data_IF_515988625766
#
_entry.id   IF_515988625766
#
_cell.length_a   1.000
_cell.length_b   1.000
_cell.length_c   1.000
_cell.angle_alpha   90.00
_cell.angle_beta   90.00
_cell.angle_gamma   90.00
#
_symmetry.space_group_name_H-M   'P 1'
#
loop_
_entity.id
_entity.type
_entity.pdbx_description
1 polymer ?
#
# COMPACT_ATOMS: atom_id res chain seq x y z
N UNK A 1 -0.44 3.70 -14.30
CA UNK A 1 -0.35 3.57 -13.01
C UNK A 1 -1.97 2.76 -13.02
N UNK A 2 -2.31 1.38 -12.14
CA UNK A 2 -3.59 0.94 -12.41
C UNK A 2 -4.00 1.52 -11.24
N UNK A 3 -4.88 1.62 -10.25
CA UNK A 3 -6.00 2.37 -9.85
C UNK A 3 -7.16 1.54 -9.85
N UNK A 4 -6.96 0.96 -8.21
CA UNK A 4 -8.25 -0.59 -7.65
C UNK A 4 -8.85 0.15 -6.75
N UNK A 5 -10.22 -0.27 -6.18
CA UNK A 5 -10.83 0.26 -5.13
C UNK A 5 -11.34 -1.08 -4.35
N UNK A 6 -10.82 -1.43 -3.15
CA UNK A 6 -11.06 -2.35 -2.48
C UNK A 6 -11.94 -1.72 -1.04
N UNK A 7 -13.69 -2.33 -1.10
CA UNK A 7 -14.70 -2.38 -0.36
C UNK A 7 -14.73 -3.33 0.57
N UNK A 8 -14.33 -3.25 1.53
CA UNK A 8 -13.90 -4.12 3.44
C UNK A 8 -15.43 -4.49 3.42
N UNK A 9 -15.98 -5.67 4.06
CA UNK A 9 -16.84 -6.36 4.34
C UNK A 9 -17.10 -5.24 5.78
N UNK A 10 -18.32 -4.65 6.09
CA UNK A 10 -18.86 -4.57 7.62
C UNK A 10 -18.30 -5.85 8.56
N UNK A 11 -17.55 -5.12 9.65
CA UNK A 11 -17.42 -5.50 10.72
C UNK A 11 -18.19 -6.23 11.60
N UNK A 12 -18.10 -7.00 12.58
CA UNK A 12 -19.28 -7.78 13.41
C UNK A 12 -20.12 -6.67 14.35
N UNK A 13 -18.91 -5.46 14.93
CA UNK A 13 -19.32 -4.62 15.52
C UNK A 13 -20.30 -3.72 14.90
N UNK A 14 -20.13 -3.29 13.71
CA UNK A 14 -20.81 -2.30 12.67
C UNK A 14 -22.33 -3.33 12.41
N UNK A 15 -21.95 -4.72 12.04
CA UNK A 15 -23.68 -5.32 11.71
C UNK A 15 -24.17 -5.27 13.09
N UNK A 16 -23.58 -5.57 14.55
CA UNK A 16 -24.62 -5.37 15.86
C UNK A 16 -25.17 -4.20 15.84
N UNK A 17 -24.11 -3.20 15.41
CA UNK A 17 -25.06 -1.58 15.48
C UNK A 17 -25.69 -1.59 14.76
N UNK A 18 -26.35 -2.49 13.84
CA UNK A 18 -26.88 -1.99 12.41
C UNK A 18 -26.56 -1.06 11.43
N UNK A 19 -25.72 -1.04 11.65
CA UNK A 19 -24.84 0.18 10.33
C UNK A 19 -24.90 -0.31 9.12
N UNK A 20 -26.00 0.42 8.04
CA UNK A 20 -26.54 0.11 6.77
C UNK A 20 -25.34 0.31 5.59
N UNK A 21 -24.84 0.01 4.76
CA UNK A 21 -24.11 -0.38 3.73
C UNK A 21 -24.30 1.20 2.98
N UNK A 22 -23.64 2.12 2.77
CA UNK A 22 -24.10 3.42 2.29
C UNK A 22 -23.17 3.37 0.52
N UNK A 23 -22.35 2.27 0.84
CA UNK A 23 -21.82 1.97 -0.98
C UNK A 23 -21.61 0.80 -1.58
N UNK A 24 -22.28 0.97 -2.56
CA UNK A 24 -22.59 0.11 -3.60
C UNK A 24 -21.10 -0.09 -4.74
N UNK A 25 -21.05 -1.02 -5.08
CA UNK A 25 -19.92 -1.63 -6.58
C UNK A 25 -21.36 -1.95 -7.10
N UNK A 26 -21.28 -1.48 -8.60
CA UNK A 26 -21.63 -1.96 -9.89
C UNK A 26 -21.17 -3.32 -10.56
N UNK A 27 -22.07 -3.74 -11.18
CA UNK A 27 -22.08 -4.68 -11.92
C UNK A 27 -20.57 -5.18 -12.57
N UNK A 28 -20.46 -3.87 -13.45
CA UNK A 28 -19.33 -3.78 -14.28
C UNK A 28 -18.14 -4.21 -13.59
N UNK A 29 -18.04 -4.09 -12.03
CA UNK A 29 -16.91 -4.17 -10.93
C UNK A 29 -16.00 -3.22 -11.46
N UNK A 30 -16.18 -1.80 -11.64
CA UNK A 30 -15.58 -0.62 -11.96
C UNK A 30 -16.11 0.50 -11.81
N UNK A 31 -17.46 0.25 -11.50
CA UNK A 31 -17.70 1.79 -10.50
C UNK A 31 -18.40 1.67 -9.32
N UNK A 32 -18.33 2.64 -8.07
CA UNK A 32 -18.65 2.44 -7.12
C UNK A 32 -19.62 3.75 -7.18
N UNK A 33 -21.07 3.45 -5.83
CA UNK A 33 -21.74 4.75 -6.02
C UNK A 33 -21.79 4.38 -4.31
N UNK A 34 -22.18 6.13 -4.18
CA UNK A 34 -22.24 6.48 -2.34
C UNK A 34 -23.68 7.25 -2.48
N UNK A 35 -24.76 6.74 -2.04
CA UNK A 35 -25.83 7.54 -1.92
C UNK A 35 -25.34 8.56 -0.20
N UNK A 36 -25.04 9.61 -0.06
CA UNK A 36 -24.98 9.97 0.81
C UNK A 36 -26.39 11.20 1.87
N UNK A 37 -27.18 10.70 3.00
CA UNK A 37 -27.82 11.58 3.74
C UNK A 37 -27.91 12.90 4.16
N UNK A 38 -28.00 13.83 3.07
CA UNK A 38 -27.64 15.29 3.72
C UNK A 38 -28.70 16.00 4.14
N UNK A 39 -28.43 17.20 5.24
CA UNK A 39 -29.38 18.02 6.06
C UNK A 39 -29.49 18.97 5.49
N UNK A 40 -30.96 19.68 4.66
CA UNK A 40 -30.66 20.92 4.16
C UNK A 40 -30.81 22.15 5.49
N UNK A 41 -31.15 23.49 4.95
CA UNK A 41 -31.14 24.21 6.28
C UNK A 41 -32.45 24.27 7.10
N UNK A 42 -33.58 24.09 6.39
CA UNK A 42 -35.02 23.60 6.43
C UNK A 42 -35.53 22.13 7.17
N UNK A 43 -34.42 21.57 7.53
CA UNK A 43 -34.56 20.29 8.41
C UNK A 43 -34.94 19.03 7.06
N UNK A 44 -35.53 19.47 6.42
CA UNK A 44 -35.66 18.69 5.40
C UNK A 44 -34.07 17.46 5.06
N UNK A 45 -34.35 16.24 4.29
CA UNK A 45 -33.37 15.54 4.04
C UNK A 45 -33.36 15.35 2.71
N UNK A 46 -32.08 15.14 1.99
CA UNK A 46 -31.73 14.86 0.53
C UNK A 46 -30.82 14.02 0.18
N UNK A 47 -30.58 13.38 -0.64
CA UNK A 47 -29.97 12.29 -1.10
C UNK A 47 -28.79 12.73 -1.93
N UNK A 48 -27.82 13.18 -2.05
CA UNK A 48 -26.32 12.88 -2.58
C UNK A 48 -25.96 11.88 -3.36
N UNK A 49 -25.81 11.83 -4.35
CA UNK A 49 -25.27 10.54 -5.01
C UNK A 49 -24.31 11.13 -5.65
N UNK A 50 -22.92 10.13 -5.65
CA UNK A 50 -21.52 10.20 -5.91
C UNK A 50 -21.35 8.89 -6.74
N UNK A 51 -20.26 9.13 -8.12
CA UNK A 51 -20.22 8.06 -8.71
C UNK A 51 -18.58 7.79 -8.95
N UNK A 52 -18.15 7.23 -8.91
CA UNK A 52 -16.59 7.17 -9.30
C UNK A 52 -16.25 5.76 -10.30
N UNK A 53 -15.56 6.11 -11.29
CA UNK A 53 -14.75 4.83 -12.03
C UNK A 53 -13.37 4.39 -11.91
N UNK A 54 -13.44 3.31 -11.66
CA UNK A 54 -11.94 2.90 -11.72
C UNK A 54 -11.33 1.56 -12.48
N UNK A 55 -10.06 0.97 -12.60
CA UNK A 55 -9.56 -0.36 -13.55
C UNK A 55 -10.27 -1.54 -12.52
N UNK A 56 -10.61 -1.43 -11.34
CA UNK A 56 -11.63 -2.36 -10.65
C UNK A 56 -11.71 -1.76 -9.43
N UNK A 57 -13.09 -2.18 -8.98
CA UNK A 57 -13.89 -2.08 -7.63
C UNK A 57 -14.14 -3.40 -6.76
N UNK A 58 -13.21 -3.44 -6.46
CA UNK A 58 -13.54 -4.89 -5.62
C UNK A 58 -14.24 -4.53 -4.45
N UNK A 59 -15.26 -5.74 -4.76
CA UNK A 59 -16.71 -6.08 -3.62
C UNK A 59 -16.22 -6.40 -2.41
N UNK A 60 -17.04 -6.72 -1.34
CA UNK A 60 -17.05 -7.40 0.02
C UNK A 60 -16.60 -8.44 -0.26
N UNK A 61 -17.11 -9.60 -1.09
CA UNK A 61 -16.91 -11.23 -1.59
C UNK A 61 -15.20 -11.84 -1.72
N UNK A 62 -14.90 -10.50 -2.77
CA UNK A 62 -13.32 -10.49 -2.86
C UNK A 62 -12.16 -10.96 -2.12
N UNK A 63 -11.65 -12.10 -1.68
CA UNK A 63 -10.56 -12.45 -0.84
C UNK A 63 -9.14 -11.78 -1.51
N UNK A 64 -8.26 -11.92 -0.49
CA UNK A 64 -6.82 -11.32 -0.97
C UNK A 64 -6.54 -11.73 -2.08
N UNK A 65 -6.15 -13.10 -2.38
CA UNK A 65 -6.23 -14.08 -3.47
C UNK A 65 -6.50 -13.49 -4.95
N UNK A 66 -7.89 -13.02 -5.06
CA UNK A 66 -8.31 -12.00 -5.94
C UNK A 66 -8.19 -10.57 -6.13
N UNK A 67 -7.81 -10.40 -5.01
CA UNK A 67 -7.04 -8.76 -5.23
C UNK A 67 -5.98 -9.03 -5.81
N UNK A 68 -4.79 -9.98 -4.97
CA UNK A 68 -3.45 -10.11 -6.00
C UNK A 68 -3.23 -10.33 -7.34
N UNK A 69 -4.27 -10.54 -7.75
CA UNK A 69 -3.89 -11.53 -8.98
C UNK A 69 -4.63 -10.30 -10.06
N UNK A 70 -5.78 -9.27 -9.67
CA UNK A 70 -6.31 -7.98 -10.23
C UNK A 70 -5.03 -7.02 -10.01
N UNK A 71 -3.88 -7.02 -9.17
CA UNK A 71 -3.46 -6.15 -8.84
C UNK A 71 -1.86 -6.14 -8.23
N UNK A 72 -1.35 -6.76 -7.60
CA UNK A 72 -0.35 -7.21 -7.73
C UNK A 72 0.83 -7.78 -8.63
N UNK A 73 -0.06 -8.92 -9.15
CA UNK A 73 0.42 -10.25 -9.59
C UNK A 73 0.96 -9.68 -11.12
N UNK A 74 0.58 -8.68 -12.13
CA UNK A 74 1.19 -7.96 -13.20
C UNK A 74 2.22 -7.52 -12.72
N UNK A 75 2.54 -7.35 -11.46
CA UNK A 75 3.76 -6.19 -10.84
C UNK A 75 4.99 -7.63 -10.80
N UNK A 76 4.42 -8.41 -10.48
CA UNK A 76 5.94 -9.66 -10.37
C UNK A 76 6.73 -10.42 -11.74
N UNK A 77 5.16 -10.32 -12.64
CA UNK A 77 6.18 -10.54 -13.88
C UNK A 77 6.75 -9.57 -14.46
N UNK A 78 6.33 -8.16 -14.23
CA UNK A 78 7.19 -6.70 -14.42
C UNK A 78 9.04 -7.32 -14.29
N UNK A 79 8.85 -7.41 -12.53
CA UNK A 79 10.08 -7.80 -12.01
C UNK A 79 11.16 -8.54 -12.86
N UNK A 80 10.37 -9.48 -13.04
CA UNK A 80 11.57 -10.50 -13.81
C UNK A 80 11.65 -10.26 -15.16
N UNK A 81 10.15 -10.16 -16.11
CA UNK A 81 10.88 -9.56 -17.75
C UNK A 81 11.40 -8.12 -17.96
N UNK A 82 11.40 -7.53 -17.25
CA UNK A 82 11.66 -5.80 -17.45
C UNK A 82 12.50 -5.24 -16.67
N UNK A 83 13.72 -6.42 -15.34
CA UNK A 83 14.59 -5.99 -15.13
C UNK A 83 14.31 -4.37 -14.27
N UNK A 84 12.98 -3.80 -13.93
CA UNK A 84 12.29 -2.69 -13.62
C UNK A 84 12.22 -3.06 -11.51
N UNK A 85 11.61 -1.57 -11.11
CA UNK A 85 10.91 -1.00 -10.45
C UNK A 85 9.33 -1.84 -10.40
N UNK A 86 9.03 -2.30 -9.40
CA UNK A 86 7.28 -2.23 -9.55
C UNK A 86 6.69 -1.78 -8.08
N UNK A 87 5.42 -1.25 -7.65
CA UNK A 87 5.35 -0.89 -6.30
C UNK A 87 3.76 -1.02 -6.23
N UNK A 88 3.24 -2.02 -5.57
CA UNK A 88 1.65 -1.91 -4.90
C UNK A 88 1.80 -1.23 -3.86
N UNK A 89 0.71 -0.26 -3.78
CA UNK A 89 0.23 0.40 -2.27
C UNK A 89 -0.93 0.91 -2.21
N UNK A 90 -1.19 0.36 -1.01
CA UNK A 90 -2.67 0.71 -0.07
C UNK A 90 -2.44 2.16 0.72
N UNK A 91 -4.22 2.62 0.29
CA UNK A 91 -4.37 3.96 0.88
C UNK A 91 -5.53 4.07 1.29
N UNK A 92 -6.18 4.85 2.20
CA UNK A 92 -7.64 4.66 2.64
C UNK A 92 -7.28 4.94 4.31
N UNK A 93 -8.47 5.27 5.12
CA UNK A 93 -9.19 5.56 6.37
C UNK A 93 -7.81 4.41 7.16
N UNK A 94 -8.05 5.03 8.49
CA UNK A 94 -7.94 3.48 9.72
C UNK A 94 -8.82 2.51 9.46
N UNK A 95 -8.48 1.11 10.11
CA UNK A 95 -9.73 0.20 9.91
C UNK A 95 -10.36 0.48 8.15
N UNK A 96 -9.79 0.75 7.30
CA UNK A 96 -10.44 0.24 5.83
C UNK A 96 -10.06 -1.00 5.49
N UNK A 97 -8.89 -1.63 5.93
CA UNK A 97 -7.89 -3.04 5.43
C UNK A 97 -6.91 -2.71 4.68
N UNK A 98 -6.64 -1.91 4.87
CA UNK A 98 -4.77 -1.83 4.22
C UNK A 98 -4.33 -3.14 4.93
N UNK A 99 -3.99 -2.82 6.14
CA UNK A 99 -2.95 -3.69 6.53
C UNK A 99 -3.03 -4.91 6.41
N UNK A 100 -4.64 -5.77 6.72
CA UNK A 100 -5.20 -6.90 5.88
C UNK A 100 -5.06 -7.46 4.68
N UNK A 101 -4.98 -5.97 3.77
CA UNK A 101 -4.85 -6.64 2.37
C UNK A 101 -3.51 -6.57 1.90
N UNK A 102 -2.39 -6.07 2.76
CA UNK A 102 -1.42 -6.14 1.80
C UNK A 102 -0.10 -6.82 3.26
N UNK A 103 -0.44 -7.07 4.56
CA UNK A 103 0.46 -7.32 5.98
C UNK A 103 0.07 -8.41 6.12
N UNK A 104 -1.40 -9.07 5.76
CA UNK A 104 -2.03 -10.03 6.61
C UNK A 104 -0.66 -11.78 6.26
N UNK A 105 -0.19 -12.01 7.34
CA UNK A 105 0.38 -13.35 7.31
C UNK A 105 0.39 -14.81 6.46
N UNK A 106 -0.98 -14.87 6.36
CA UNK A 106 -2.13 -15.42 6.07
C UNK A 106 -1.87 -15.56 4.06
N UNK A 107 -2.36 -14.66 4.22
CA UNK A 107 -2.74 -14.32 2.51
C UNK A 107 -2.70 -12.68 2.09
N UNK A 108 -2.03 -12.07 2.70
CA UNK A 108 -1.37 -10.67 2.37
C UNK A 108 -0.76 -10.59 1.12
N UNK A 109 -1.08 -9.28 0.17
CA UNK A 109 -0.35 -9.43 -0.92
C UNK A 109 1.28 -9.71 -0.54
N UNK A 110 1.89 -9.40 0.05
CA UNK A 110 3.25 -9.22 0.36
C UNK A 110 3.51 -10.94 0.18
N UNK A 111 2.35 -11.77 1.17
CA UNK A 111 2.88 -12.78 0.86
C UNK A 111 2.37 -13.76 -0.16
N UNK A 112 1.44 -13.30 -0.64
CA UNK A 112 0.98 -14.01 -2.29
C UNK A 112 2.22 -13.73 -3.11
N UNK A 113 2.54 -12.02 -3.07
CA UNK A 113 4.01 -11.99 -3.78
C UNK A 113 4.88 -12.80 -3.74
N UNK A 114 5.15 -12.90 -2.68
CA UNK A 114 6.64 -13.87 -2.20
C UNK A 114 6.40 -15.17 -2.39
N UNK A 115 5.28 -15.50 -2.86
CA UNK A 115 5.08 -17.63 -2.86
C UNK A 115 5.12 -17.37 -4.73
N UNK A 116 4.75 -16.17 -5.34
CA UNK A 116 4.60 -16.56 -6.64
C UNK A 116 6.24 -16.35 -6.99
N UNK A 117 6.99 -15.13 -6.75
CA UNK A 117 8.15 -14.81 -6.94
C UNK A 117 9.13 -15.81 -6.91
N UNK A 118 8.84 -17.13 -5.80
CA UNK A 118 9.83 -18.23 -5.37
C UNK A 118 9.24 -19.31 -6.17
N UNK A 119 8.27 -19.11 -6.78
CA UNK A 119 7.89 -20.56 -7.86
C UNK A 119 8.57 -19.90 -9.07
N UNK A 120 8.27 -18.28 -9.87
CA UNK A 120 9.43 -17.97 -11.08
C UNK A 120 10.75 -18.79 -10.57
N UNK A 121 11.37 -18.49 -9.50
CA UNK A 121 12.40 -18.74 -9.39
C UNK A 121 13.20 -19.75 -9.60
N UNK A 122 12.28 -20.84 -9.55
CA UNK A 122 12.36 -22.40 -9.78
C UNK A 122 12.19 -22.36 -11.27
N UNK A 123 11.82 -21.46 -12.12
CA UNK A 123 12.03 -21.54 -13.63
C UNK A 123 14.12 -21.35 -14.17
N UNK A 124 14.24 -22.68 -15.11
CA UNK A 124 15.43 -22.41 -15.75
C UNK A 124 15.75 -21.07 -15.90
N UNK A 125 15.42 -20.59 -16.65
CA UNK A 125 15.60 -18.77 -17.10
C UNK A 125 15.95 -18.35 -15.91
N UNK A 126 15.38 -18.49 -14.52
CA UNK A 126 15.28 -17.46 -13.30
C UNK A 126 16.21 -17.76 -12.25
N UNK A 127 16.54 -19.11 -12.42
CA UNK A 127 17.80 -19.79 -11.55
C UNK A 127 18.76 -19.68 -10.71
N UNK A 128 19.26 -18.22 -11.76
CA UNK A 128 20.67 -17.60 -11.43
C UNK A 128 20.02 -16.69 -10.48
N UNK A 129 18.96 -16.98 -10.05
CA UNK A 129 18.51 -15.04 -9.15
C UNK A 129 18.36 -15.89 -8.18
N UNK A 130 18.09 -14.71 -6.87
CA UNK A 130 17.43 -14.88 -5.36
C UNK A 130 16.61 -14.07 -5.49
N UNK A 131 15.71 -14.35 -4.30
CA UNK A 131 14.58 -12.96 -3.51
C UNK A 131 15.64 -12.52 -2.35
N UNK A 132 15.47 -11.15 -2.17
CA UNK A 132 15.58 -10.71 -0.45
C UNK A 132 14.94 -9.47 -0.63
N UNK A 133 14.90 -9.64 0.99
CA UNK A 133 13.28 -9.24 1.68
C UNK A 133 14.18 -7.83 3.09
N UNK A 134 13.77 -6.47 2.42
CA UNK A 134 13.96 -5.76 4.00
C UNK A 134 12.09 -5.34 3.96
N UNK A 135 12.24 -5.22 5.42
CA UNK A 135 10.74 -4.25 5.85
C UNK A 135 11.55 -2.60 6.67
N UNK A 136 10.90 -1.91 6.25
CA UNK A 136 10.54 -0.52 7.25
C UNK A 136 9.86 0.56 7.36
N UNK A 137 10.12 1.05 8.14
CA UNK A 137 8.85 2.08 8.65
C UNK A 137 9.13 3.43 8.06
N UNK A 138 8.58 4.51 7.64
CA UNK A 138 8.86 5.80 7.86
C UNK A 138 7.68 6.20 8.40
N UNK A 139 8.15 6.51 9.71
CA UNK A 139 7.59 7.62 11.11
C UNK A 139 7.83 8.64 10.92
N UNK A 140 6.71 9.54 11.17
CA UNK A 140 7.18 10.64 11.33
C UNK A 140 8.54 11.29 10.30
N UNK A 141 8.29 11.28 8.90
CA UNK A 141 9.53 11.40 8.08
C UNK A 141 10.90 11.05 8.29
N UNK A 142 11.08 10.58 9.18
CA UNK A 142 12.02 9.24 9.81
C UNK A 142 11.84 8.09 9.32
N UNK A 143 13.09 7.30 9.09
CA UNK A 143 13.30 5.94 8.50
C UNK A 143 13.74 4.85 9.37
N UNK A 144 13.26 3.38 9.83
CA UNK A 144 13.22 2.51 10.94
C UNK A 144 13.43 1.57 9.97
N UNK A 145 14.18 0.69 10.29
CA UNK A 145 14.46 -1.21 10.00
C UNK A 145 13.43 -1.87 10.66
N UNK A 146 12.21 -2.41 10.67
CA UNK A 146 11.59 -3.63 10.88
C UNK A 146 12.16 -4.89 11.35
N UNK A 147 13.59 -4.73 10.97
CA UNK A 147 14.19 -6.29 10.70
C UNK A 147 15.69 -6.05 11.34
N UNK A 148 15.98 -4.68 11.93
CA UNK A 148 17.09 -4.56 12.78
C UNK A 148 16.69 -3.96 13.69
N UNK A 149 15.74 -4.03 14.70
CA UNK A 149 15.08 -3.54 16.06
C UNK A 149 14.80 -2.15 15.80
N UNK A 150 14.26 -1.36 14.84
CA UNK A 150 14.07 -0.47 14.35
C UNK A 150 14.89 0.66 14.58
N UNK A 151 16.36 0.28 13.70
CA UNK A 151 17.49 1.23 13.88
C UNK A 151 17.10 2.19 12.90
N UNK A 152 17.19 3.19 13.10
CA UNK A 152 17.56 4.37 12.31
C UNK A 152 18.16 4.64 10.73
N UNK A 153 17.57 4.73 9.53
CA UNK A 153 17.95 4.21 8.53
C UNK A 153 18.14 5.95 7.85
N UNK A 154 19.34 5.81 7.11
CA UNK A 154 19.54 7.39 6.40
C UNK A 154 19.15 7.34 4.48
N UNK A 155 18.94 8.41 4.22
CA UNK A 155 18.87 8.39 2.85
C UNK A 155 19.57 9.37 1.88
N UNK A 156 20.50 8.31 0.60
CA UNK A 156 21.34 9.38 -0.05
C UNK A 156 20.70 9.49 -1.24
N UNK A 157 20.90 10.78 -1.74
CA UNK A 157 20.27 10.83 -3.15
C UNK A 157 21.67 10.75 -4.30
N UNK A 158 20.75 9.97 -4.84
CA UNK A 158 21.55 9.54 -6.05
C UNK A 158 21.09 9.99 -7.56
N UNK A 159 21.56 10.55 -8.48
CA UNK A 159 20.79 10.95 -9.91
C UNK A 159 19.70 10.11 -10.15
N UNK A 160 19.63 9.20 -10.40
CA UNK A 160 18.59 8.22 -10.60
C UNK A 160 17.44 7.51 -9.79
N UNK A 161 18.36 7.39 -8.27
CA UNK A 161 17.21 7.20 -7.23
C UNK A 161 17.46 8.15 -6.45
N UNK A 162 16.46 8.98 -6.09
CA UNK A 162 16.70 10.43 -5.15
C UNK A 162 16.34 9.69 -3.63
N UNK A 163 16.12 8.60 -3.35
CA UNK A 163 16.32 8.44 -2.55
C UNK A 163 16.36 7.11 -2.37
N UNK A 164 18.26 6.52 -1.76
CA UNK A 164 18.93 5.50 -2.28
C UNK A 164 18.44 5.28 -0.35
N UNK A 165 17.94 4.41 0.16
CA UNK A 165 18.27 4.08 1.66
C UNK A 165 19.35 2.81 2.15
N UNK A 166 20.36 3.98 2.74
CA UNK A 166 21.61 2.90 3.55
C UNK A 166 21.01 2.56 4.72
N UNK A 167 21.98 1.13 4.83
CA UNK A 167 21.86 0.52 6.06
C UNK A 167 20.11 -0.26 6.22
N UNK A 168 19.39 -0.53 5.17
CA UNK A 168 18.82 -1.33 5.34
C UNK A 168 19.10 -2.80 5.26
N UNK A 169 18.99 -3.85 6.23
CA UNK A 169 19.22 -4.72 6.23
C UNK A 169 17.98 -5.70 5.83
N UNK A 170 18.43 -6.56 4.42
CA UNK A 170 17.56 -7.43 3.88
C UNK A 170 18.05 -9.14 4.06
N UNK A 171 17.35 -9.91 3.89
CA UNK A 171 17.19 -10.91 3.85
C UNK A 171 17.02 -11.97 3.13
N UNK A 172 17.51 -13.02 2.61
CA UNK A 172 17.49 -13.96 1.15
C UNK A 172 16.28 -14.96 2.19
N UNK A 173 14.70 -14.67 0.88
CA UNK A 173 14.07 -15.93 1.68
C UNK A 173 13.91 -16.69 0.51
N UNK A 174 13.81 -18.00 0.83
CA UNK A 174 14.08 -19.53 0.88
C UNK A 174 12.62 -20.59 0.51
N UNK A 175 11.73 -19.88 1.03
CA UNK A 175 10.54 -20.51 1.41
C UNK A 175 9.04 -19.37 1.66
N UNK A 176 8.18 -19.65 1.68
CA UNK A 176 7.11 -18.45 2.51
C UNK A 176 7.39 -18.25 3.22
N UNK A 177 7.17 -19.86 4.28
CA UNK A 177 7.23 -19.39 5.89
C UNK A 177 8.70 -18.36 6.04
N UNK A 178 9.85 -18.05 5.41
CA UNK A 178 10.51 -17.20 5.93
C UNK A 178 10.14 -15.38 5.73
N UNK A 179 9.35 -15.87 5.11
CA UNK A 179 8.32 -14.03 4.73
C UNK A 179 7.48 -13.65 5.27
N UNK A 180 6.80 -14.70 6.04
CA UNK A 180 5.53 -14.32 6.96
C UNK A 180 6.46 -14.64 8.49
N UNK A 181 7.57 -14.99 8.58
CA UNK A 181 8.51 -14.94 9.90
C UNK A 181 8.53 -13.25 9.96
N UNK A 182 9.05 -12.52 8.70
CA UNK A 182 9.46 -10.98 8.51
C UNK A 182 7.98 -10.26 8.87
N UNK A 183 7.56 -10.43 8.12
CA UNK A 183 6.26 -9.52 8.04
C UNK A 183 5.82 -10.01 10.12
N UNK A 184 6.08 -10.88 10.35
CA UNK A 184 5.73 -10.94 11.96
C UNK A 184 6.19 -10.06 12.62
N UNK A 185 7.53 -10.13 12.47
CA UNK A 185 8.70 -9.26 13.27
C UNK A 185 8.80 -7.97 13.27
N UNK A 186 8.43 -7.71 11.97
CA UNK A 186 8.35 -6.33 11.59
C UNK A 186 7.17 -5.49 12.08
N UNK A 187 6.32 -6.33 11.80
CA UNK A 187 4.69 -5.83 12.60
C UNK A 187 4.61 -5.96 14.04
N UNK A 188 5.17 -6.39 14.81
CA UNK A 188 5.52 -6.44 16.29
C UNK A 188 6.28 -5.24 16.16
N UNK A 189 7.11 -4.65 15.71
CA UNK A 189 7.86 -3.79 15.88
C UNK A 189 7.55 -2.27 15.62
N UNK A 190 6.83 -2.28 14.70
CA UNK A 190 5.88 -0.95 14.06
C UNK A 190 5.22 -0.11 15.17
N UNK A 191 5.76 0.84 14.93
CA UNK A 191 4.50 1.92 16.01
C UNK A 191 3.34 1.94 15.50
N UNK A 192 2.72 1.64 14.53
CA UNK A 192 1.13 1.60 13.69
C UNK A 192 0.24 2.76 13.96
N UNK A 193 0.90 3.66 13.83
CA UNK A 193 0.33 5.30 14.12
C UNK A 193 -0.41 5.25 12.78
N UNK A 194 -1.70 5.44 12.79
CA UNK A 194 -2.60 5.41 12.00
C UNK A 194 -2.09 6.60 10.90
N UNK A 195 -1.67 8.01 11.28
CA UNK A 195 -1.57 9.05 10.85
C UNK A 195 0.32 9.53 10.00
N UNK A 196 0.93 8.68 10.67
CA UNK A 196 2.03 9.08 10.51
C UNK A 196 2.97 7.99 10.27
N UNK A 197 2.07 6.46 10.34
CA UNK A 197 3.58 5.37 9.94
C UNK A 197 3.46 4.53 8.96
N UNK A 198 4.10 4.71 7.74
CA UNK A 198 4.04 3.88 6.60
C UNK A 198 5.07 2.50 6.96
N UNK A 199 4.15 1.63 5.90
CA UNK A 199 5.38 0.43 6.26
C UNK A 199 5.69 -0.12 4.94
N UNK A 200 7.05 -0.34 4.75
CA UNK A 200 7.43 -0.73 3.32
C UNK A 200 8.20 -2.25 3.40
N UNK A 201 7.18 -2.96 2.61
CA UNK A 201 7.90 -4.37 2.80
C UNK A 201 8.89 -4.59 0.87
N UNK A 202 9.85 -4.71 0.96
CA UNK A 202 10.48 -4.64 -0.32
C UNK A 202 11.34 -6.20 -0.97
N UNK A 203 10.73 -6.48 -1.87
CA UNK A 203 11.71 -7.94 -2.31
C UNK A 203 12.28 -7.44 -3.75
N UNK A 204 13.46 -8.05 -3.26
CA UNK A 204 14.67 -7.85 -4.52
C UNK A 204 14.45 -8.66 -5.13
N UNK A 205 15.41 -8.64 -6.30
CA UNK A 205 15.64 -10.08 -7.07
C UNK A 205 17.18 -9.75 -7.82
N UNK A 206 18.22 -10.50 -7.04
CA UNK A 206 19.46 -10.38 -6.92
C UNK A 206 20.49 -11.57 -8.10
N UNK A 207 20.86 -11.28 -8.64
CA UNK A 207 21.73 -12.26 -9.07
C UNK A 207 22.62 -13.48 -7.77
N UNK A 208 22.42 -14.32 -8.13
CA UNK A 208 23.04 -15.35 -6.79
C UNK A 208 24.61 -15.19 -6.49
N UNK A 209 25.30 -14.92 -7.61
CA UNK A 209 27.06 -15.16 -8.18
C UNK A 209 27.33 -13.85 -7.92
N UNK A 210 26.46 -12.45 -8.16
CA UNK A 210 26.66 -11.05 -7.74
C UNK A 210 25.69 -10.21 -6.81
N UNK A 211 25.47 -10.14 -5.70
CA UNK A 211 24.30 -9.91 -5.06
C UNK A 211 24.49 -8.35 -4.93
N UNK A 212 25.45 -7.60 -5.39
CA UNK A 212 25.43 -6.21 -5.91
C UNK A 212 24.87 -5.63 -7.26
N UNK A 213 24.10 -6.91 -7.79
CA UNK A 213 23.85 -6.75 -9.62
C UNK A 213 22.05 -6.54 -8.73
N UNK A 214 21.21 -5.71 -8.53
CA UNK A 214 19.94 -5.98 -8.82
C UNK A 214 19.26 -5.58 -9.71
N UNK A 215 18.60 -6.76 -10.66
CA UNK A 215 17.45 -6.92 -11.63
C UNK A 215 16.21 -6.16 -11.25
N UNK A 216 15.77 -6.25 -10.36
CA UNK A 216 14.04 -5.74 -10.22
C UNK A 216 13.87 -5.85 -8.53
N UNK A 217 12.88 -5.07 -8.14
CA UNK A 217 12.54 -4.63 -7.17
C UNK A 217 10.87 -4.26 -6.67
N UNK A 218 10.16 -5.35 -6.32
CA UNK A 218 8.56 -5.30 -5.79
C UNK A 218 8.72 -4.69 -4.45
N UNK A 219 8.05 -3.02 -4.35
CA UNK A 219 7.64 -2.75 -3.34
C UNK A 219 6.27 -3.41 -2.79
N UNK A 220 6.01 -3.40 -1.74
CA UNK A 220 4.52 -3.29 -0.89
C UNK A 220 4.50 -2.24 -0.42
N UNK A 221 3.28 -1.96 -0.34
CA UNK A 221 3.93 0.03 0.77
C UNK A 221 2.28 -0.05 1.22
N UNK A 222 2.16 0.14 2.58
CA UNK A 222 1.07 0.86 3.54
C UNK A 222 1.13 2.02 4.10
N UNK A 223 0.31 2.87 3.28
CA UNK A 223 0.50 4.37 2.97
C UNK A 223 -0.82 4.61 4.48
N UNK A 224 -0.41 5.85 5.51
CA UNK A 224 -0.86 6.59 6.57
C UNK A 224 -1.63 7.45 5.64
N UNK A 225 -2.84 7.13 7.02
CA UNK A 225 -4.03 8.12 6.36
C UNK A 225 -3.88 9.48 6.47
N UNK A 226 -4.43 10.21 5.40
CA UNK A 226 -4.55 11.55 4.93
C UNK A 226 -3.03 11.86 4.39
N UNK A 227 -2.26 11.37 4.42
CA UNK A 227 -0.88 11.43 3.63
C UNK A 227 -0.77 11.57 2.14
N UNK A 228 -1.83 11.57 1.35
CA UNK A 228 -2.37 11.59 0.06
C UNK A 228 -3.02 13.13 -0.12
N UNK A 229 -3.77 13.46 0.91
CA UNK A 229 -4.65 14.44 0.71
C UNK A 229 -4.11 15.96 0.11
N UNK A 230 -5.04 16.29 -0.85
CA UNK A 230 -4.63 17.73 -1.55
C UNK A 230 -4.33 18.72 -0.21
N UNK A 231 -4.79 18.76 0.49
CA UNK A 231 -5.30 19.73 2.07
C UNK A 231 -3.74 19.15 2.79
N UNK A 232 -2.95 19.53 2.95
CA UNK A 232 -1.79 19.34 3.35
C UNK A 232 -2.16 20.90 4.66
N UNK A 233 -3.09 21.11 5.04
CA UNK A 233 -3.54 22.30 6.32
C UNK A 233 -4.35 21.69 7.39
N UNK A 234 -3.38 20.58 7.45
CA UNK A 234 -3.11 19.81 9.26
C UNK A 234 -2.99 21.31 9.88
N UNK A 235 -3.92 20.93 11.25
CA UNK A 235 -3.21 22.10 12.30
C UNK A 235 -1.99 22.02 12.65
N UNK A 236 -0.66 21.11 12.21
CA UNK A 236 0.32 20.91 12.66
C UNK A 236 1.57 21.84 11.79
N UNK A 237 1.20 22.47 10.96
CA UNK A 237 1.74 23.36 9.45
C UNK A 237 1.93 24.92 9.96
N UNK A 238 1.03 25.10 10.69
CA UNK A 238 0.77 26.57 11.31
C UNK A 238 2.07 27.07 12.05
N UNK A 239 2.59 26.14 12.91
CA UNK A 239 3.99 26.27 13.56
C UNK A 239 5.53 26.79 12.37
N UNK A 240 5.68 26.09 11.78
CA UNK A 240 6.63 25.77 10.97
C UNK A 240 7.01 26.63 9.27
N UNK A 241 6.42 28.05 9.95
CA UNK A 241 6.57 29.20 8.54
C UNK A 241 7.85 29.82 8.21
N UNK A 242 9.22 28.76 8.60
CA UNK A 242 10.81 29.52 8.33
C UNK A 242 11.57 28.36 7.39
N UNK A 243 10.80 27.38 6.97
CA UNK A 243 11.80 26.12 6.59
C UNK A 243 11.23 25.83 5.10
N UNK A 244 11.73 25.83 3.80
CA UNK A 244 11.79 25.23 2.04
C UNK A 244 10.87 23.64 2.91
N UNK A 245 9.57 23.67 2.62
CA UNK A 245 9.01 22.47 2.82
C UNK A 245 9.55 21.38 1.86
N UNK A 246 10.66 20.36 3.11
CA UNK A 246 10.95 19.35 2.06
C UNK A 246 9.67 18.44 1.88
N UNK A 247 10.20 18.11 0.81
CA UNK A 247 8.64 17.02 0.22
C UNK A 247 9.01 15.85 1.50
N UNK A 248 7.93 15.33 1.94
CA UNK A 248 8.14 14.27 2.72
C UNK A 248 9.10 13.20 2.17
N UNK A 249 9.38 12.30 2.80
CA UNK A 249 9.99 10.99 2.21
C UNK A 249 9.16 9.75 1.69
N UNK A 250 7.37 9.78 2.47
CA UNK A 250 7.13 8.78 2.04
C UNK A 250 6.14 9.46 0.22
N UNK A 251 6.00 10.22 -0.24
CA UNK A 251 5.83 10.73 -1.16
C UNK A 251 7.25 10.79 -2.30
N UNK A 252 8.02 11.34 -1.74
CA UNK A 252 9.41 11.15 -2.54
C UNK A 252 9.40 9.70 -3.07
N UNK A 253 9.48 8.51 -2.21
CA UNK A 253 9.44 6.82 -2.12
C UNK A 253 8.38 6.47 -3.47
N UNK A 254 7.27 7.34 -3.11
CA UNK A 254 5.49 7.29 -4.24
C UNK A 254 6.43 7.82 -5.45
N UNK A 255 7.13 8.65 -5.45
CA UNK A 255 7.72 9.78 -6.98
C UNK A 255 8.55 8.35 -7.76
N UNK A 256 9.49 8.34 -6.74
CA UNK A 256 10.46 6.58 -7.53
C UNK A 256 9.80 5.72 -8.17
N UNK A 257 8.44 5.35 -7.35
CA UNK A 257 7.33 4.47 -8.20
C UNK A 257 6.85 4.63 -9.59
N UNK A 258 6.74 5.95 -9.89
CA UNK A 258 6.31 6.45 -10.90
C UNK A 258 7.32 7.29 -12.36
N UNK A 259 8.59 7.01 -11.05
CA UNK A 259 10.20 7.54 -12.81
C UNK A 259 10.27 5.98 -13.03
N UNK A 260 11.13 6.27 -14.20
CA UNK A 260 12.04 5.17 -14.97
C UNK A 260 11.03 4.60 -15.62
N UNK A 261 11.53 3.11 -16.17
CA UNK A 261 11.42 1.76 -15.64
C UNK A 261 10.43 0.74 -14.36
N UNK A 262 9.77 1.77 -14.41
CA UNK A 262 8.70 1.71 -13.16
C UNK A 262 7.16 1.20 -13.66
N UNK A 263 6.76 0.56 -12.93
CA UNK A 263 4.92 0.35 -12.70
C UNK A 263 4.46 0.27 -11.17
N UNK A 264 3.61 0.68 -11.44
CA UNK A 264 2.81 0.70 -10.14
C UNK A 264 0.78 0.70 -9.96
N UNK A 265 0.87 -0.12 -8.91
CA UNK A 265 -0.24 -0.32 -8.36
C UNK A 265 -1.30 0.09 -7.13
N UNK A 266 -2.16 1.34 -7.47
CA UNK A 266 -3.23 1.75 -5.77
C UNK A 266 -3.96 1.04 -5.50
N UNK A 267 -4.31 0.47 -4.10
CA UNK A 267 -5.11 0.23 -3.54
C UNK A 267 -5.59 1.06 -2.75
N UNK A 268 -7.11 1.45 -3.18
CA UNK A 268 -7.90 2.28 -2.51
C UNK A 268 -8.67 1.45 -1.38
N UNK A 269 -8.90 1.32 -0.33
CA UNK A 269 -9.11 1.04 1.10
C UNK A 269 -10.02 1.96 1.46
N UNK A 270 -11.47 1.21 1.35
CA UNK A 270 -12.84 2.08 1.95
C UNK A 270 -13.93 1.42 2.49
N UNK A 271 -14.45 2.24 3.76
CA UNK A 271 -15.64 1.52 4.69
C UNK A 271 -16.58 2.20 3.95
N UNK A 272 -17.73 1.60 4.42
CA UNK A 272 -19.26 1.47 3.74
C UNK A 272 -20.46 2.03 4.33
N UNK A 273 -19.80 2.17 5.66
CA UNK A 273 -20.95 2.87 6.40
C UNK A 273 -21.31 4.34 6.61
N UNK A 274 -22.36 4.70 7.23
CA UNK A 274 -22.81 6.11 6.96
C UNK A 274 -21.39 7.03 7.81
N UNK A 275 -21.22 6.67 8.93
CA UNK A 275 -20.12 7.62 9.97
C UNK A 275 -19.11 7.44 9.17
N UNK A 276 -18.70 7.14 8.37
CA UNK A 276 -17.40 6.77 7.50
C UNK A 276 -17.76 7.57 5.90
N UNK A 277 -18.54 7.91 5.62
CA UNK A 277 -18.62 8.48 4.18
C UNK A 277 -17.95 9.25 3.52
N UNK A 278 -17.62 11.02 4.52
CA UNK A 278 -16.59 11.82 4.05
C UNK A 278 -15.23 11.37 3.84
N UNK A 279 -14.79 10.76 4.86
CA UNK A 279 -13.72 9.72 4.49
C UNK A 279 -13.37 8.79 3.60
N UNK A 280 -14.94 8.13 3.02
CA UNK A 280 -14.40 7.04 1.76
C UNK A 280 -14.94 8.07 0.85
N UNK A 281 -15.57 9.39 0.58
CA UNK A 281 -15.84 10.43 -0.10
C UNK A 281 -13.84 10.54 -0.28
N UNK A 282 -13.39 11.24 0.43
CA UNK A 282 -11.84 11.74 0.31
C UNK A 282 -10.85 10.65 -0.44
N UNK A 283 -10.97 9.67 0.48
CA UNK A 283 -10.09 8.40 -0.28
C UNK A 283 -10.50 8.38 -1.91
N UNK A 284 -11.76 8.39 -2.56
CA UNK A 284 -12.03 8.10 -3.70
C UNK A 284 -11.88 9.60 -4.34
N UNK A 285 -11.63 10.54 -4.32
CA UNK A 285 -11.12 11.50 -5.10
C UNK A 285 -9.66 11.74 -4.39
N UNK A 286 -8.99 11.35 -3.93
CA UNK A 286 -7.41 11.35 -3.68
C UNK A 286 -7.07 10.35 -4.95
N UNK A 287 -8.04 9.09 -4.90
CA UNK A 287 -7.45 7.92 -5.93
C UNK A 287 -7.47 8.19 -7.66
#
# INVERSE_FOLDING_TARGET
LRVCVRKRPRSKKELSQGERDGVSVMDDNCTILINESKKRPDSSHFTERYMFTFDDVLNTDHVNSYVYERTAQPLVSYIFEKSGNATCFAYGQRNSGKTHTLFNSHDGISVLAAREVLNMLQKPEYMHLSAWVGFYEIYQDQLYDLLDDRKKLYTREIKDHPMAIVGLKEFRIKNVSDMIQMINCGNQLRMKDPLYSHAVLQIALRQTDDKKVTMGKLRVMEIAEGALDKDERTRADVELRSKPVKTKKVIRLLNESFMNKSRACMIATVLSTPSNIESTLDTLRCA
#
